data_IF_017762977256
#
_entry.id   IF_017762977256
#
_cell.length_a   1.000
_cell.length_b   1.000
_cell.length_c   1.000
_cell.angle_alpha   90.00
_cell.angle_beta   90.00
_cell.angle_gamma   90.00
#
_symmetry.space_group_name_H-M   'P 1'
#
loop_
_entity.id
_entity.type
_entity.pdbx_description
1 polymer ?
#
# COMPACT_ATOMS: atom_id res chain seq x y z
N UNK A 1 -11.29 1.85 -1.63
CA UNK A 1 -10.76 0.88 -1.02
C UNK A 1 -10.08 0.84 -0.20
N UNK A 2 -9.88 0.76 1.31
CA UNK A 2 -8.95 0.65 2.17
C UNK A 2 -7.77 0.12 2.35
N UNK A 3 -6.62 0.65 2.79
CA UNK A 3 -5.95 -0.18 2.74
C UNK A 3 -6.00 -1.70 3.66
N UNK A 4 -6.26 -1.68 4.27
CA UNK A 4 -6.61 -2.90 5.06
C UNK A 4 -7.53 -4.26 4.76
N UNK A 5 -8.39 -3.80 3.92
CA UNK A 5 -9.26 -4.86 2.70
C UNK A 5 -8.27 -4.63 1.77
N UNK A 6 -6.93 -3.96 1.11
CA UNK A 6 -6.01 -4.41 0.30
C UNK A 6 -4.85 -5.75 1.28
N UNK A 7 -4.59 -5.63 2.15
CA UNK A 7 -3.74 -6.00 3.30
C UNK A 7 -4.46 -7.55 3.66
N UNK A 8 -5.71 -7.45 4.03
CA UNK A 8 -6.51 -8.76 4.04
C UNK A 8 -6.76 -9.37 2.44
N UNK A 9 -6.59 -8.78 1.30
CA UNK A 9 -6.77 -9.63 0.31
C UNK A 9 -5.27 -10.36 -0.33
N UNK A 10 -3.92 -9.55 0.20
CA UNK A 10 -2.85 -9.95 -0.12
C UNK A 10 -2.60 -11.49 0.72
N UNK A 11 -3.03 -11.40 2.38
CA UNK A 11 -3.02 -12.39 3.14
C UNK A 11 -3.54 -13.88 2.77
N UNK A 12 -4.81 -13.50 2.08
CA UNK A 12 -5.57 -14.35 1.56
C UNK A 12 -5.37 -15.06 0.54
N UNK A 13 -5.20 -14.40 -0.05
CA UNK A 13 -4.17 -14.94 -1.42
C UNK A 13 -2.78 -15.30 -1.43
N UNK A 14 -2.49 -14.92 -0.49
CA UNK A 14 -1.16 -15.94 -0.17
C UNK A 14 0.14 -15.34 -1.03
N UNK A 15 0.14 -13.53 -0.92
CA UNK A 15 0.68 -13.10 -1.79
C UNK A 15 1.76 -12.32 -1.09
N UNK A 16 3.23 -12.73 -1.19
CA UNK A 16 4.26 -11.56 -1.10
C UNK A 16 4.24 -9.76 -0.82
N UNK A 17 4.24 -9.68 -1.91
CA UNK A 17 4.10 -8.20 -2.17
C UNK A 17 3.02 -7.59 -2.36
N UNK A 18 2.43 -6.52 -1.88
CA UNK A 18 1.55 -5.64 -2.11
C UNK A 18 2.08 -4.12 -3.20
N UNK A 19 1.39 -3.87 -3.97
CA UNK A 19 1.44 -2.52 -4.59
C UNK A 19 0.72 -1.71 -5.00
N UNK A 20 0.79 -0.38 -4.54
CA UNK A 20 -0.04 0.21 -4.72
C UNK A 20 0.47 1.60 -5.36
N UNK A 21 -0.31 2.37 -6.13
CA UNK A 21 0.17 3.49 -7.26
C UNK A 21 -0.87 4.45 -7.17
N UNK A 22 -0.93 5.67 -7.15
CA UNK A 22 -1.40 6.60 -7.61
C UNK A 22 -2.15 6.54 -9.28
N UNK A 23 -2.97 6.80 -9.84
CA UNK A 23 -3.49 6.83 -10.99
C UNK A 23 -3.68 5.62 -11.55
N UNK A 24 -3.27 4.88 -11.28
CA UNK A 24 -3.73 3.04 -11.08
C UNK A 24 -4.02 2.21 -10.71
N UNK A 25 -4.48 0.73 -10.78
CA UNK A 25 -4.96 -0.14 -9.82
C UNK A 25 -3.58 -0.67 -8.65
N UNK A 26 -4.26 -1.40 -8.31
CA UNK A 26 -3.53 -1.83 -6.87
C UNK A 26 -3.05 -3.54 -7.41
N UNK A 27 -2.22 -4.24 -7.02
CA UNK A 27 -1.61 -5.92 -7.47
C UNK A 27 -0.74 -6.16 -6.24
N UNK A 28 -0.85 -7.39 -6.00
CA UNK A 28 -0.23 -8.17 -5.43
C UNK A 28 0.75 -9.01 -5.94
N UNK A 29 1.64 -9.29 -5.59
CA UNK A 29 2.62 -10.56 -6.01
C UNK A 29 2.18 -11.92 -5.74
N UNK A 30 2.26 -13.26 -6.36
CA UNK A 30 1.69 -14.16 -6.25
C UNK A 30 2.69 -15.27 -6.66
N UNK A 31 3.87 -16.30 -6.15
CA UNK A 31 4.31 -17.20 -6.71
C UNK A 31 5.28 -16.34 -7.57
N UNK A 32 5.28 -14.81 -7.57
CA UNK A 32 6.62 -14.25 -8.70
C UNK A 32 5.71 -13.05 -9.44
N UNK A 33 4.40 -13.41 -9.46
CA UNK A 33 3.67 -13.16 -10.40
C UNK A 33 2.83 -11.93 -10.15
N UNK A 34 2.27 -10.48 -10.85
CA UNK A 34 1.82 -9.29 -10.38
C UNK A 34 0.60 -9.72 -10.82
N UNK A 35 -0.31 -9.75 -9.91
CA UNK A 35 -2.06 -10.25 -9.90
C UNK A 35 -2.40 -8.96 -9.71
N UNK A 36 -3.57 -8.42 -10.60
CA UNK A 36 -4.55 -7.63 -10.21
C UNK A 36 -5.83 -7.36 -9.34
N UNK A 37 -5.52 -6.77 -7.98
CA UNK A 37 -6.84 -6.91 -6.69
C UNK A 37 -7.89 -6.13 -6.93
N UNK A 38 -7.38 -4.44 -7.51
CA UNK A 38 -8.30 -3.56 -7.82
C UNK A 38 -8.48 -3.50 -9.29
N UNK A 39 -9.93 -3.18 -10.03
CA UNK A 39 -10.16 -2.52 -11.00
C UNK A 39 -9.80 -1.33 -11.29
N UNK A 40 -10.00 -0.50 -10.71
CA UNK A 40 -10.26 0.88 -10.52
C UNK A 40 -8.76 1.73 -10.12
N UNK A 41 -8.61 2.94 -10.71
CA UNK A 41 -7.44 3.95 -10.40
C UNK A 41 -7.51 4.54 -8.89
N UNK A 42 -6.68 4.51 -8.22
CA UNK A 42 -6.93 4.50 -7.10
C UNK A 42 -5.95 5.92 -6.73
N UNK A 43 -6.91 7.18 -6.61
CA UNK A 43 -6.67 8.94 -6.58
C UNK A 43 -5.21 9.09 -5.74
N UNK A 44 -4.44 10.17 -6.12
CA UNK A 44 -3.67 10.40 -5.20
C UNK A 44 -3.28 10.34 -3.98
N UNK A 45 -4.45 10.95 -3.33
CA UNK A 45 -5.41 11.58 -2.11
C UNK A 45 -5.40 10.81 -1.50
N UNK A 46 -6.29 9.42 -2.20
CA UNK A 46 -6.32 8.08 -1.41
C UNK A 46 -4.74 7.29 -1.12
N UNK A 47 -4.21 7.25 -2.42
CA UNK A 47 -2.71 6.52 -1.92
C UNK A 47 -2.04 7.36 -0.68
N UNK A 48 -1.94 8.71 -0.74
CA UNK A 48 -1.14 9.29 0.37
C UNK A 48 -2.31 9.33 1.77
N UNK A 49 -3.21 9.40 1.74
CA UNK A 49 -4.24 8.63 3.20
C UNK A 49 -3.47 7.89 3.78
N UNK A 50 -3.97 6.36 2.68
CA UNK A 50 -3.26 4.86 3.29
C UNK A 50 -2.15 4.72 3.77
N UNK A 51 -0.68 5.95 3.58
CA UNK A 51 0.76 5.78 3.45
C UNK A 51 0.31 6.44 5.36
N UNK A 52 -0.52 7.69 5.61
CA UNK A 52 -0.07 8.16 6.26
C UNK A 52 -1.19 7.50 8.08
N UNK A 53 -1.95 6.91 6.90
CA UNK A 53 -2.95 6.39 8.43
C UNK A 53 -1.71 5.16 8.93
N UNK A 54 -0.76 4.69 8.37
CA UNK A 54 0.40 3.38 9.25
C UNK A 54 1.67 4.01 9.31
N UNK A 55 2.32 5.13 8.61
CA UNK A 55 3.51 5.56 8.69
C UNK A 55 3.68 5.93 10.27
N UNK A 56 4.81 5.97 10.81
CA UNK A 56 5.23 6.76 11.88
C UNK A 56 5.45 8.34 12.07
N UNK A 57 5.43 8.83 13.44
CA UNK A 57 5.52 10.30 13.11
C UNK A 57 7.10 10.73 12.34
N UNK A 58 8.21 9.87 12.52
CA UNK A 58 9.44 9.72 12.10
C UNK A 58 8.93 9.43 10.43
N UNK A 59 8.48 8.36 10.51
CA UNK A 59 8.38 8.21 9.01
C UNK A 59 7.27 9.48 7.99
N UNK A 60 6.47 9.86 8.84
CA UNK A 60 6.07 10.67 7.80
C UNK A 60 7.26 11.96 7.84
N UNK A 61 7.47 12.70 8.65
CA UNK A 61 8.49 13.56 8.63
C UNK A 61 9.90 13.25 7.70
N UNK A 62 10.33 12.25 7.58
CA UNK A 62 11.16 11.71 6.60
C UNK A 62 10.79 11.35 5.16
N UNK A 63 9.73 11.16 4.88
CA UNK A 63 8.74 11.01 3.83
C UNK A 63 8.49 12.92 3.04
N UNK A 64 8.11 13.61 4.52
CA UNK A 64 7.94 14.97 3.89
C UNK A 64 9.14 15.39 3.28
N UNK A 65 10.25 15.18 4.38
CA UNK A 65 11.59 15.96 3.92
C UNK A 65 12.25 15.19 2.19
N UNK A 66 12.42 14.34 2.15
CA UNK A 66 12.84 13.29 1.24
C UNK A 66 12.33 12.78 0.58
N UNK A 67 11.07 12.60 -0.09
CA UNK A 67 9.89 12.48 -0.58
C UNK A 67 10.28 10.23 -0.61
N UNK A 68 10.80 9.92 -0.16
CA UNK A 68 10.49 8.55 0.51
C UNK A 68 11.15 7.98 2.10
N UNK A 69 10.08 6.64 2.31
CA UNK A 69 10.92 6.55 3.68
C UNK A 69 10.45 4.97 3.73
N UNK A 70 11.54 4.35 4.45
CA UNK A 70 11.34 2.73 4.87
C UNK A 70 10.78 2.70 6.46
N UNK A 71 10.26 2.15 6.76
CA UNK A 71 9.40 1.84 7.81
C UNK A 71 8.48 0.22 8.00
N UNK A 72 8.60 -0.38 9.64
CA UNK A 72 7.73 -1.32 9.70
C UNK A 72 6.56 -0.95 10.29
N UNK A 73 5.24 -1.79 10.07
CA UNK A 73 4.05 -1.30 10.33
C UNK A 73 3.46 -2.75 10.85
N UNK A 74 2.51 -3.08 11.63
CA UNK A 74 2.07 -4.27 12.02
C UNK A 74 0.77 -3.77 12.60
N UNK A 75 0.00 -4.29 11.53
CA UNK A 75 -1.88 -4.67 11.54
C UNK A 75 -1.86 -5.55 12.51
N UNK A 76 -2.97 -5.00 13.42
CA UNK A 76 -3.73 -5.91 14.64
C UNK A 76 -5.07 -6.58 13.91
#
# INVERSE_FOLDING_TARGET
>A
MSLQELLQVLVNKRGSDLHVRSGGPAYIRVDGELSQICADAIPAVEVEQMLMQVASGRAKKLYLERGECDFSFQAG
#
